data_IF_879721551726
#
_entry.id   IF_879721551726
#
_cell.length_a   1.000
_cell.length_b   1.000
_cell.length_c   1.000
_cell.angle_alpha   90.00
_cell.angle_beta   90.00
_cell.angle_gamma   90.00
#
_symmetry.space_group_name_H-M   'P 1'
#
loop_
_entity.id
_entity.type
_entity.pdbx_description
1 polymer ?
#
# COMPACT_ATOMS: atom_id res chain seq x y z
N UNK A 1 -22.28 9.63 -1.65
CA UNK A 1 -21.06 9.44 -2.63
C UNK A 1 -19.67 9.45 -2.14
N UNK A 2 -19.95 11.26 -2.56
CA UNK A 2 -18.06 11.36 -3.01
C UNK A 2 -17.30 11.00 -2.28
N UNK A 3 -17.31 11.11 -0.76
CA UNK A 3 -16.74 10.61 0.57
C UNK A 3 -15.78 9.50 -0.05
N UNK A 4 -16.45 8.43 -0.05
CA UNK A 4 -16.25 7.15 0.21
C UNK A 4 -15.10 6.59 -1.70
N UNK A 5 -15.66 7.58 -2.63
CA UNK A 5 -14.49 7.80 -3.73
C UNK A 5 -13.49 8.20 -3.43
N UNK A 6 -13.31 9.45 -2.82
CA UNK A 6 -12.40 10.19 -2.42
C UNK A 6 -10.99 9.46 -1.22
N UNK A 7 -11.82 8.31 -0.46
CA UNK A 7 -10.67 7.70 0.67
C UNK A 7 -10.34 6.69 -0.35
N UNK A 8 -11.00 5.97 -1.25
CA UNK A 8 -10.95 4.96 -2.22
C UNK A 8 -9.55 5.37 -2.77
N UNK A 9 -9.44 6.53 -3.73
CA UNK A 9 -8.46 6.99 -4.23
C UNK A 9 -7.63 7.62 -3.39
N UNK A 10 -7.62 8.10 -1.82
CA UNK A 10 -6.39 8.49 -1.46
C UNK A 10 -5.71 6.94 -0.75
N UNK A 11 -6.36 5.87 -0.71
CA UNK A 11 -5.82 4.70 -0.50
C UNK A 11 -5.38 3.94 -1.17
N UNK A 12 -5.22 4.08 -2.50
CA UNK A 12 -4.60 3.64 -3.51
C UNK A 12 -4.20 3.83 -4.14
N UNK A 13 -3.40 5.05 -3.31
CA UNK A 13 -2.28 5.61 -3.76
C UNK A 13 -0.57 4.84 -2.82
N UNK A 14 -1.25 3.89 -1.97
CA UNK A 14 -0.61 2.74 -1.39
C UNK A 14 0.13 1.62 -3.13
N UNK A 15 -0.86 1.42 -3.49
CA UNK A 15 -0.30 0.53 -4.91
C UNK A 15 0.04 1.34 -5.33
N UNK A 16 -0.42 2.48 -6.21
CA UNK A 16 0.98 3.62 -6.74
C UNK A 16 2.17 3.25 -6.36
N UNK A 17 2.22 3.36 -5.16
CA UNK A 17 4.10 3.02 -4.73
C UNK A 17 4.44 1.65 -5.00
N UNK A 18 3.90 0.71 -4.75
CA UNK A 18 4.07 -0.16 -5.14
C UNK A 18 4.19 -0.66 -6.29
N UNK A 19 3.54 -0.22 -7.54
CA UNK A 19 3.94 -0.51 -8.90
C UNK A 19 4.92 0.56 -9.24
N UNK A 20 5.40 1.42 -8.67
CA UNK A 20 6.43 2.34 -8.75
C UNK A 20 7.83 1.91 -8.22
N UNK A 21 7.88 1.02 -7.01
CA UNK A 21 8.96 0.18 -6.42
C UNK A 21 9.28 -0.53 -7.59
N UNK A 22 8.26 -1.53 -8.39
CA UNK A 22 8.83 -2.78 -8.52
C UNK A 22 9.35 -2.30 -10.19
N UNK A 23 8.74 -0.74 -10.87
CA UNK A 23 9.06 -0.99 -12.13
C UNK A 23 10.48 -0.11 -11.87
N UNK A 24 11.10 1.03 -10.68
CA UNK A 24 12.20 1.24 -10.57
C UNK A 24 13.15 0.48 -10.21
N UNK A 25 13.39 -0.38 -9.69
CA UNK A 25 13.74 -1.20 -9.07
C UNK A 25 14.03 -2.32 -10.56
N UNK A 26 13.48 -2.32 -11.50
CA UNK A 26 13.90 -3.11 -12.81
C UNK A 26 14.58 -2.48 -13.64
N UNK A 27 14.42 -0.72 -13.32
CA UNK A 27 15.50 -0.27 -14.26
C UNK A 27 16.81 -0.07 -13.56
N UNK A 28 16.19 0.21 -12.39
CA UNK A 28 18.01 0.70 -11.51
C UNK A 28 18.87 -0.90 -11.36
N UNK A 29 18.11 -1.74 -11.15
CA UNK A 29 19.35 -2.92 -11.28
C UNK A 29 20.48 -3.16 -12.32
N UNK A 30 20.45 -2.64 -13.27
CA UNK A 30 21.01 -2.45 -15.19
C UNK A 30 22.32 -1.49 -14.23
N UNK A 31 22.06 -0.24 -13.41
CA UNK A 31 23.04 0.11 -12.80
C UNK A 31 23.99 -0.17 -11.58
N UNK A 32 23.02 -0.84 -10.66
CA UNK A 32 23.35 -1.54 -9.73
C UNK A 32 24.42 -2.48 -9.86
N UNK A 33 23.93 -2.99 -10.83
CA UNK A 33 25.03 -4.09 -11.26
C UNK A 33 26.34 -3.93 -11.76
N UNK A 34 26.19 -2.57 -12.60
CA UNK A 34 27.53 -1.96 -13.14
C UNK A 34 28.91 -1.52 -11.98
N UNK A 35 27.92 -1.08 -10.89
CA UNK A 35 28.57 0.03 -9.97
C UNK A 35 28.79 -0.76 -9.38
N UNK A 36 28.79 -1.85 -8.54
CA UNK A 36 29.33 -3.03 -7.50
C UNK A 36 29.51 -4.46 -8.36
N UNK A 37 30.19 -4.40 -9.74
CA UNK A 37 30.89 -5.14 -10.44
C UNK A 37 30.11 -6.49 -10.25
N UNK A 38 28.66 -6.69 -9.93
CA UNK A 38 28.08 -7.64 -9.52
C UNK A 38 27.78 -8.73 -10.91
N UNK A 39 28.27 -8.16 -11.69
CA UNK A 39 28.86 -9.42 -13.18
C UNK A 39 28.84 -10.68 -12.34
N UNK A 40 30.00 -10.94 -11.80
CA UNK A 40 30.53 -12.51 -11.41
C UNK A 40 29.55 -12.89 -10.54
N UNK A 41 28.38 -12.24 -9.25
CA UNK A 41 27.73 -12.90 -8.28
C UNK A 41 26.31 -12.93 -8.95
N UNK A 42 25.71 -13.70 -9.50
CA UNK A 42 24.30 -13.66 -9.71
C UNK A 42 23.07 -13.67 -8.09
N UNK A 43 24.22 -14.55 -7.66
CA UNK A 43 22.63 -14.79 -6.42
C UNK A 43 22.51 -13.25 -5.34
N UNK A 44 23.81 -12.02 -5.45
CA UNK A 44 23.25 -10.96 -5.14
C UNK A 44 22.35 -10.41 -5.63
N UNK A 45 22.60 -10.08 -7.04
CA UNK A 45 21.31 -9.59 -8.06
C UNK A 45 20.26 -10.45 -7.40
N UNK A 46 20.18 -11.21 -7.80
CA UNK A 46 18.81 -11.95 -8.06
C UNK A 46 17.78 -11.21 -6.39
N UNK A 47 19.01 -11.48 -5.48
CA UNK A 47 18.55 -11.26 -3.86
C UNK A 47 18.28 -9.83 -3.72
N UNK A 48 18.57 -8.61 -4.45
CA UNK A 48 18.23 -7.47 -4.70
C UNK A 48 16.70 -7.19 -5.04
N UNK A 49 16.51 -8.10 -5.94
CA UNK A 49 15.24 -8.41 -6.45
C UNK A 49 13.85 -9.08 -5.38
N UNK A 50 14.84 -10.15 -5.07
CA UNK A 50 13.70 -10.88 -3.92
C UNK A 50 13.48 -10.64 -2.85
N UNK A 51 14.52 -9.77 -2.34
CA UNK A 51 14.38 -8.98 -0.91
C UNK A 51 12.94 -8.44 -0.34
N UNK A 52 12.52 -7.57 -1.27
CA UNK A 52 11.23 -7.11 -1.22
C UNK A 52 10.32 -7.92 -1.19
N UNK A 53 10.00 -8.94 -2.45
CA UNK A 53 9.28 -10.02 -2.27
C UNK A 53 9.35 -10.63 -0.97
N UNK A 54 10.17 -11.23 -0.71
CA UNK A 54 10.58 -11.96 0.85
C UNK A 54 9.99 -11.21 1.98
N UNK A 55 9.97 -9.54 1.92
CA UNK A 55 9.66 -9.34 3.25
C UNK A 55 8.34 -8.98 3.28
N UNK A 56 7.46 -8.71 1.79
CA UNK A 56 5.99 -8.09 1.96
C UNK A 56 5.72 -9.45 2.12
N UNK A 57 5.76 -10.84 1.28
CA UNK A 57 5.52 -12.60 1.87
C UNK A 57 5.58 -12.54 3.18
N UNK A 58 6.77 -12.13 4.36
CA UNK A 58 6.59 -12.27 5.79
C UNK A 58 5.30 -11.33 6.02
N UNK A 59 5.77 -10.39 5.66
CA UNK A 59 3.86 -8.96 6.43
C UNK A 59 2.74 -9.58 6.11
N UNK A 60 2.46 -10.17 5.16
CA UNK A 60 1.25 -9.85 4.16
C UNK A 60 0.88 -11.35 5.46
N UNK A 61 1.31 -12.21 5.44
CA UNK A 61 1.01 -13.75 6.18
C UNK A 61 0.72 -13.18 7.55
N UNK A 62 1.69 -12.27 7.96
CA UNK A 62 0.98 -11.70 9.25
C UNK A 62 0.31 -10.60 9.61
N UNK A 63 -0.41 -9.42 8.53
CA UNK A 63 -1.15 -8.19 8.44
C UNK A 63 -2.69 -8.77 8.93
N UNK A 64 -2.88 -9.81 8.32
CA UNK A 64 -4.14 -9.60 8.33
C UNK A 64 -4.54 -10.02 10.04
N UNK A 65 -4.34 -10.40 10.87
CA UNK A 65 -4.16 -10.46 12.17
C UNK A 65 -4.05 -9.47 13.32
N UNK A 66 -2.99 -8.69 12.34
CA UNK A 66 -2.50 -7.26 13.24
C UNK A 66 -3.72 -6.12 12.69
N UNK A 67 -4.13 -6.54 11.48
CA UNK A 67 -5.10 -5.04 11.60
C UNK A 67 -6.47 -5.39 11.90
N UNK A 68 -6.55 -6.59 12.54
CA UNK A 68 -7.96 -6.88 13.42
C UNK A 68 -7.50 -6.39 14.65
N UNK A 69 -6.45 -6.53 15.52
CA UNK A 69 -6.02 -5.96 16.57
C UNK A 69 -5.93 -4.25 16.58
N UNK A 70 -4.72 -4.09 15.94
CA UNK A 70 -4.50 -2.53 15.81
C UNK A 70 -5.54 -1.43 14.69
N UNK A 71 -6.08 -2.00 13.98
CA UNK A 71 -6.97 -1.00 12.93
C UNK A 71 -6.37 -1.03 11.98
N UNK A 72 -6.93 -0.68 10.75
CA UNK A 72 -6.64 -0.69 9.34
C UNK A 72 -5.80 0.69 9.14
N UNK A 73 -6.03 1.73 9.48
CA UNK A 73 -5.48 3.31 9.80
C UNK A 73 -4.30 2.89 10.19
N UNK A 74 -3.89 2.98 11.10
CA UNK A 74 -2.30 2.51 11.54
C UNK A 74 -1.84 1.75 10.97
N UNK A 75 -2.21 0.68 10.06
CA UNK A 75 -0.99 -0.05 9.66
C UNK A 75 -0.71 0.44 7.84
N UNK A 76 -1.81 1.02 7.44
CA UNK A 76 -1.28 2.34 6.53
C UNK A 76 -0.78 3.22 6.72
N UNK A 77 -0.58 3.90 7.74
CA UNK A 77 0.09 4.84 8.19
C UNK A 77 1.66 4.27 8.09
N UNK A 78 2.11 3.26 8.88
CA UNK A 78 2.98 2.12 9.14
C UNK A 78 3.42 2.05 7.77
N UNK A 79 3.09 1.42 7.14
CA UNK A 79 3.53 0.83 5.72
C UNK A 79 3.91 2.49 5.05
N UNK A 80 3.25 3.68 5.04
CA UNK A 80 3.83 4.68 4.28
C UNK A 80 5.35 5.18 4.79
N UNK A 81 5.13 5.04 6.43
CA UNK A 81 7.04 5.29 6.72
C UNK A 81 7.30 4.40 5.90
N UNK A 82 7.72 3.08 6.52
CA UNK A 82 8.04 2.03 5.68
C UNK A 82 8.76 2.82 4.48
N UNK A 83 7.71 2.65 3.61
CA UNK A 83 8.09 3.41 2.14
C UNK A 83 8.93 4.29 2.14
N UNK A 84 9.03 5.64 3.31
CA UNK A 84 9.71 6.60 3.31
C UNK A 84 11.12 6.31 3.77
N UNK A 85 11.10 5.64 4.75
CA UNK A 85 12.10 5.53 5.22
C UNK A 85 13.47 4.44 4.41
N UNK A 86 13.15 3.34 3.82
CA UNK A 86 13.49 2.17 2.70
C UNK A 86 13.72 3.58 1.41
N UNK A 87 13.15 4.37 0.97
CA UNK A 87 13.19 5.22 -0.24
C UNK A 87 14.57 6.18 0.12
N UNK A 88 14.69 6.60 1.69
CA UNK A 88 15.58 7.49 1.96
C UNK A 88 17.05 6.72 2.30
N UNK A 89 16.95 5.15 2.65
CA UNK A 89 17.95 4.24 2.71
C UNK A 89 18.98 4.01 1.58
N UNK A 90 17.82 3.83 0.31
CA UNK A 90 18.32 3.29 -0.55
C UNK A 90 18.84 4.88 -1.25
N UNK A 91 18.83 5.60 -1.32
CA UNK A 91 19.04 7.06 -1.63
C UNK A 91 20.96 7.26 -1.11
N UNK A 92 21.06 6.72 0.26
CA UNK A 92 22.20 7.02 0.43
C UNK A 92 23.40 5.23 0.78
N UNK A 93 22.80 4.75 0.39
CA UNK A 93 22.85 2.98 0.21
C UNK A 93 24.98 3.37 -0.24
N UNK A 94 25.32 2.98 1.02
CA UNK A 94 27.13 2.75 0.53
C UNK A 94 27.25 1.49 0.04
N UNK A 95 26.71 0.39 0.44
CA UNK A 95 26.89 -0.90 0.16
C UNK A 95 25.87 -1.76 -0.44
N UNK A 96 25.90 -3.27 -0.52
CA UNK A 96 25.17 -3.89 -1.50
C UNK A 96 24.21 -4.38 -0.55
N UNK A 97 25.07 -4.69 0.89
CA UNK A 97 24.26 -5.12 2.42
C UNK A 97 22.89 -4.25 2.80
N UNK A 98 23.50 -2.78 2.46
CA UNK A 98 22.33 -1.49 3.22
C UNK A 98 21.35 -1.85 2.16
N UNK A 99 21.50 -1.99 0.65
CA UNK A 99 20.20 -1.98 -0.14
C UNK A 99 19.73 -3.28 0.18
N UNK A 100 20.24 -3.77 0.68
CA UNK A 100 19.33 -5.41 0.58
C UNK A 100 18.30 -5.13 1.93
N UNK A 101 18.94 -4.73 3.06
CA UNK A 101 18.19 -4.08 4.32
C UNK A 101 16.99 -3.16 4.00
N UNK A 102 17.47 -2.06 3.24
CA UNK A 102 16.65 -1.12 2.74
C UNK A 102 15.16 -1.94 1.88
N UNK A 103 15.68 -2.41 0.96
CA UNK A 103 14.58 -3.78 -0.33
C UNK A 103 13.77 -4.19 0.95
N UNK A 104 14.29 -4.69 2.22
CA UNK A 104 13.60 -5.87 2.97
C UNK A 104 12.62 -4.86 3.92
N UNK A 105 13.17 -3.31 4.47
CA UNK A 105 12.00 -2.59 4.56
C UNK A 105 11.11 -2.28 3.91
N UNK A 106 11.48 -1.86 2.90
CA UNK A 106 10.46 -1.46 1.37
C UNK A 106 9.59 -2.61 1.39
N UNK A 107 9.81 -4.07 1.10
CA UNK A 107 8.65 -5.30 1.21
C UNK A 107 8.19 -5.50 2.34
N UNK A 108 8.11 -4.65 3.28
CA UNK A 108 7.48 -4.71 4.50
C UNK A 108 6.58 -3.51 4.18
N UNK A 109 6.64 -2.31 3.73
CA UNK A 109 5.92 -1.28 3.14
C UNK A 109 4.71 -1.94 2.19
N UNK A 110 5.49 -2.54 1.07
CA UNK A 110 4.20 -3.07 0.09
C UNK A 110 3.32 -4.44 0.85
N UNK A 111 3.72 -5.22 1.55
CA UNK A 111 3.48 -6.64 2.04
C UNK A 111 1.94 -5.81 2.61
N UNK A 112 1.58 -4.78 3.82
CA UNK A 112 1.27 -3.97 4.11
C UNK A 112 0.16 -3.58 3.23
N UNK A 113 0.92 -2.89 2.32
CA UNK A 113 -0.67 -1.48 1.07
C UNK A 113 -0.99 -2.75 0.44
N UNK A 114 -0.55 -3.99 -0.26
CA UNK A 114 -1.18 -4.65 -1.25
C UNK A 114 -2.13 -5.52 -0.35
N UNK A 115 -2.36 -6.03 1.08
CA UNK A 115 -3.08 -6.82 1.93
C UNK A 115 -4.39 -5.50 2.23
N UNK A 116 -3.52 -4.26 2.68
CA UNK A 116 -4.68 -3.83 3.92
C UNK A 116 -5.38 -2.42 2.72
N UNK A 117 -4.87 -2.04 1.58
CA UNK A 117 -5.44 -1.22 0.75
C UNK A 117 -6.63 -1.99 0.13
N UNK A 118 -7.06 -2.83 -0.61
CA UNK A 118 -8.58 -3.44 -1.11
C UNK A 118 -9.44 -4.13 0.21
N UNK A 119 -8.54 -4.27 1.21
CA UNK A 119 -9.44 -4.56 2.57
C UNK A 119 -10.12 -3.36 3.11
N UNK A 120 -8.87 -2.33 3.07
CA UNK A 120 -9.69 -1.22 3.58
C UNK A 120 -10.70 -0.46 2.84
N UNK A 121 -10.83 -0.35 1.28
CA UNK A 121 -11.94 0.15 0.52
C UNK A 121 -12.81 -0.71 0.19
N UNK A 122 -12.55 -2.27 1.04
CA UNK A 122 -13.67 -3.00 0.46
C UNK A 122 -15.07 -3.21 2.00
N UNK A 123 -14.43 -2.55 2.81
CA UNK A 123 -14.61 -1.89 4.25
C UNK A 123 -15.64 -0.05 4.33
N UNK A 124 -14.65 0.32 3.67
CA UNK A 124 -15.20 1.69 3.36
C UNK A 124 -16.75 1.99 1.95
N UNK A 125 -16.21 0.89 1.37
CA UNK A 125 -16.97 1.02 0.40
C UNK A 125 -18.76 0.93 0.12
N UNK A 126 -19.60 1.31 -0.47
CA UNK A 126 -21.08 0.58 -0.27
C UNK A 126 -21.01 -0.12 -1.55
N UNK A 127 -22.28 -0.75 -1.17
CA UNK A 127 -22.18 -2.05 -1.84
C UNK A 127 -22.33 -2.01 -3.40
N UNK A 128 -22.95 -0.55 -3.88
CA UNK A 128 -23.21 -0.77 -5.31
C UNK A 128 -21.77 -0.48 -6.01
N UNK A 129 -21.10 0.16 -5.57
CA UNK A 129 -19.67 0.09 -6.16
C UNK A 129 -18.57 -0.27 -5.81
N UNK A 130 -19.19 -1.44 -4.56
CA UNK A 130 -17.56 -1.75 -4.10
C UNK A 130 -16.98 -2.44 -5.30
N UNK A 131 -17.27 -3.15 -6.48
CA UNK A 131 -16.54 -3.90 -7.28
C UNK A 131 -15.42 -2.88 -8.24
N UNK A 132 -16.39 -1.23 -8.44
CA UNK A 132 -15.55 -0.40 -9.33
C UNK A 132 -14.59 -0.26 -8.29
N UNK A 133 -14.77 0.04 -6.96
CA UNK A 133 -13.55 0.95 -6.26
C UNK A 133 -12.74 -0.18 -5.87
N UNK A 134 -12.76 -1.71 -5.87
CA UNK A 134 -11.62 -2.56 -5.67
C UNK A 134 -10.90 -2.79 -6.86
N UNK A 135 -11.18 -2.36 -8.04
CA UNK A 135 -10.44 -2.36 -9.01
C UNK A 135 -9.27 -0.85 -8.89
N UNK A 136 -9.94 -0.15 -8.57
CA UNK A 136 -8.88 0.95 -8.42
C UNK A 136 -7.26 0.62 -8.06
N UNK A 137 -7.11 0.20 -6.56
CA UNK A 137 -5.96 -0.31 -6.41
C UNK A 137 -5.00 -0.88 -7.26
N UNK A 138 -5.59 -2.00 -8.29
CA UNK A 138 -4.98 -2.71 -8.88
C UNK A 138 -4.32 -1.37 -10.18
N UNK A 139 -5.83 -0.47 -10.64
CA UNK A 139 -5.47 0.43 -11.50
C UNK A 139 -4.29 1.30 -11.38
N UNK A 140 -4.38 2.17 -10.17
CA UNK A 140 -3.27 2.64 -9.84
C UNK A 140 -1.74 2.25 -9.36
N UNK A 141 -1.72 1.11 -9.26
CA UNK A 141 -0.60 0.09 -9.44
C UNK A 141 0.19 0.21 -10.76
N UNK A 142 -0.77 -0.19 -11.82
CA UNK A 142 -0.56 -0.03 -12.50
C UNK A 142 0.16 1.26 -13.18
N UNK A 143 -0.87 2.09 -12.77
CA UNK A 143 -0.29 3.12 -13.29
C UNK A 143 1.06 3.97 -12.58
N UNK A 144 1.25 3.90 -11.41
CA UNK A 144 2.49 3.71 -10.95
C UNK A 144 4.02 3.62 -11.57
N UNK A 145 3.29 2.12 -12.02
CA UNK A 145 4.61 1.58 -12.82
C UNK A 145 4.93 2.17 -13.80
N UNK A 146 3.22 2.66 -14.55
CA UNK A 146 3.74 3.16 -15.92
C UNK A 146 4.72 4.33 -16.16
N UNK A 147 4.28 5.46 -14.64
CA UNK A 147 4.75 6.22 -14.54
C UNK A 147 6.54 6.49 -14.10
N UNK A 148 6.62 5.57 -12.94
CA UNK A 148 8.24 4.84 -13.04
C UNK A 148 9.04 4.78 -14.32
N UNK A 149 8.22 3.69 -15.05
CA UNK A 149 8.96 3.62 -16.58
C UNK A 149 9.09 4.40 -17.19
N UNK A 150 8.56 5.06 -17.24
CA UNK A 150 8.90 6.76 -18.50
C UNK A 150 10.24 7.68 -17.10
N UNK A 151 9.96 7.46 -16.25
CA UNK A 151 11.15 8.22 -15.76
C UNK A 151 12.32 7.49 -15.49
N UNK A 152 12.30 6.54 -15.02
CA UNK A 152 13.54 5.77 -15.26
C UNK A 152 14.41 5.97 -17.40
N UNK A 153 13.35 5.76 -17.70
CA UNK A 153 14.03 5.78 -19.30
C UNK A 153 14.01 7.70 -19.54
N UNK A 154 13.63 8.48 -18.80
CA UNK A 154 14.31 9.83 -18.64
C UNK A 154 15.69 9.91 -18.21
N UNK A 155 15.29 9.38 -16.99
CA UNK A 155 17.16 9.46 -16.28
C UNK A 155 18.10 8.78 -16.96
N UNK A 156 17.49 7.66 -17.86
CA UNK A 156 18.69 6.59 -18.44
C UNK A 156 18.63 7.10 -19.53
N UNK A 157 18.41 8.32 -20.22
CA UNK A 157 18.96 9.06 -21.05
C UNK A 157 20.06 10.53 -20.86
N UNK A 158 19.90 10.57 -19.49
CA UNK A 158 20.88 11.68 -19.04
C UNK A 158 22.58 11.07 -19.15
N UNK A 159 23.55 12.18 -19.30
CA UNK A 159 24.95 11.27 -19.78
C UNK A 159 25.25 10.61 -17.94
N UNK A 160 24.77 10.66 -16.86
CA UNK A 160 25.28 9.95 -15.85
C UNK A 160 23.86 9.68 -15.11
N UNK A 161 23.38 8.31 -15.66
CA UNK A 161 22.22 7.93 -14.59
C UNK A 161 22.69 7.42 -13.59
N UNK A 162 22.21 8.16 -12.48
CA UNK A 162 21.91 7.45 -10.66
C UNK A 162 20.92 6.92 -10.50
N UNK A 163 20.79 5.35 -9.98
CA UNK A 163 20.37 4.50 -9.86
C UNK A 163 19.63 4.94 -8.37
N UNK A 164 20.12 5.56 -7.52
CA UNK A 164 20.69 6.30 -6.01
C UNK A 164 19.11 6.70 -6.13
N UNK A 165 18.79 7.77 -6.79
CA UNK A 165 18.01 9.02 -7.02
C UNK A 165 17.11 8.24 -7.84
N UNK A 166 17.10 7.05 -8.54
CA UNK A 166 15.90 6.21 -9.33
C UNK A 166 14.92 6.05 -7.84
N UNK A 167 15.61 4.63 -7.21
CA UNK A 167 15.30 3.87 -5.97
C UNK A 167 14.75 5.39 -5.23
N UNK A 168 15.64 6.42 -4.33
CA UNK A 168 15.25 7.54 -3.93
C UNK A 168 13.78 8.32 -3.92
N UNK A 169 13.52 8.48 -5.58
CA UNK A 169 12.50 9.15 -5.92
C UNK A 169 11.14 8.76 -5.54
N UNK A 170 10.91 7.57 -4.64
CA UNK A 170 10.03 7.05 -4.04
C UNK A 170 9.40 7.66 -2.46
N UNK A 171 10.42 8.13 -2.12
CA UNK A 171 10.23 9.34 -0.71
C UNK A 171 9.54 10.60 -1.08
N UNK A 172 9.08 10.84 -2.36
CA UNK A 172 8.44 12.07 -2.23
C UNK A 172 6.96 11.79 -2.55
N UNK A 173 6.63 10.31 -3.21
CA UNK A 173 4.85 10.37 -3.08
C UNK A 173 4.70 9.21 -2.02
N UNK A 174 5.71 8.60 -1.19
CA UNK A 174 5.49 7.97 0.21
C UNK A 174 5.08 9.09 1.20
N UNK A 175 5.73 10.28 1.28
CA UNK A 175 5.45 11.27 2.03
C UNK A 175 3.95 12.29 1.99
N UNK A 176 3.82 11.98 0.63
CA UNK A 176 2.05 12.42 0.07
C UNK A 176 1.48 11.37 0.48
N UNK A 177 1.50 10.32 0.10
CA UNK A 177 0.40 9.10 0.60
C UNK A 177 0.63 8.94 2.00
N UNK A 178 1.87 8.96 3.06
CA UNK A 178 1.88 9.66 4.16
C UNK A 178 0.55 10.68 4.82
N UNK A 179 1.00 11.77 4.21
CA UNK A 179 0.02 13.13 4.39
C UNK A 179 -1.13 12.82 4.39
N UNK A 180 -2.10 11.68 3.31
CA UNK A 180 -3.05 11.80 2.74
C UNK A 180 -3.68 10.44 3.65
N UNK A 181 -3.19 9.55 4.21
CA UNK A 181 -3.63 9.15 5.46
C UNK A 181 -3.79 8.91 6.35
N UNK A 182 -2.68 9.96 7.07
CA UNK A 182 -3.18 10.77 8.22
C UNK A 182 -4.44 11.45 8.14
N UNK A 183 -4.49 12.39 7.30
CA UNK A 183 -5.19 13.46 7.52
C UNK A 183 -6.55 13.23 6.75
N UNK A 184 -6.69 12.71 5.82
CA UNK A 184 -7.83 12.41 5.04
C UNK A 184 -8.38 10.79 5.22
N UNK A 185 -7.56 9.50 5.60
CA UNK A 185 -8.39 8.43 5.74
C UNK A 185 -8.74 8.42 7.31
N UNK A 186 -10.26 8.17 7.47
CA UNK A 186 -11.07 7.89 8.75
C UNK A 186 -11.03 6.02 8.81
N UNK A 187 -10.35 5.75 9.89
CA UNK A 187 -10.39 4.57 10.27
C UNK A 187 -11.97 2.99 9.97
N UNK A 188 -11.37 2.12 9.74
CA UNK A 188 -12.30 1.09 9.27
C UNK A 188 -13.46 1.52 10.09
N UNK A 189 -14.67 1.84 9.44
CA UNK A 189 -16.07 1.72 10.05
C UNK A 189 -16.46 0.14 11.12
N UNK A 190 -15.45 -0.64 10.24
CA UNK A 190 -16.03 -2.28 10.48
C UNK A 190 -14.90 -2.34 11.72
N UNK A 191 -14.14 -2.24 11.93
CA UNK A 191 -13.63 -2.25 13.02
C UNK A 191 -13.68 -1.46 13.78
N UNK A 192 -13.92 -0.53 13.82
CA UNK A 192 -14.83 0.35 14.86
C UNK A 192 -16.06 -0.39 15.32
N UNK A 193 -16.81 -0.62 14.77
CA UNK A 193 -17.95 -1.97 15.24
C UNK A 193 -17.18 -2.84 15.98
N UNK A 194 -16.48 -3.59 15.33
CA UNK A 194 -16.08 -4.77 16.51
C UNK A 194 -15.38 -4.15 17.59
N UNK A 195 -14.78 -2.67 17.73
CA UNK A 195 -14.23 -2.46 19.39
C UNK A 195 -15.27 -2.00 20.03
N UNK A 196 -16.81 -2.09 19.54
CA UNK A 196 -17.56 -1.68 20.33
C UNK A 196 -18.01 0.13 20.12
N UNK A 197 -17.08 0.35 19.25
CA UNK A 197 -17.12 2.20 19.02
C UNK A 197 -17.93 2.29 18.01
N UNK A 198 -19.23 2.48 18.37
CA UNK A 198 -20.68 2.32 17.65
C UNK A 198 -20.70 3.78 17.44
N UNK A 199 -20.73 4.64 18.26
CA UNK A 199 -21.06 6.19 17.95
C UNK A 199 -19.94 6.65 16.52
N UNK A 200 -18.93 6.17 16.91
CA UNK A 200 -17.34 6.59 16.04
C UNK A 200 -17.79 6.00 14.39
N UNK A 201 -18.23 4.36 14.59
CA UNK A 201 -18.28 4.10 13.09
C UNK A 201 -20.07 4.84 12.45
N UNK A 202 -20.79 4.98 13.25
CA UNK A 202 -21.89 5.78 12.72
C UNK A 202 -21.40 7.19 12.07
N UNK A 203 -20.44 8.05 12.78
CA UNK A 203 -20.16 9.41 12.52
C UNK A 203 -19.52 9.00 11.26
N UNK A 204 -17.92 7.74 11.29
CA UNK A 204 -17.74 7.73 9.39
C UNK A 204 -18.07 7.14 8.70
N UNK A 205 -19.61 6.32 9.07
CA UNK A 205 -20.14 5.61 7.58
C UNK A 205 -20.84 7.33 7.28
N UNK A 206 -21.52 7.83 8.02
CA UNK A 206 -22.66 9.07 7.41
C UNK A 206 -21.52 9.84 6.59
N UNK A 207 -20.17 10.45 6.96
CA UNK A 207 -19.39 10.94 5.99
C UNK A 207 -18.54 10.52 5.21
N UNK A 208 -18.38 8.60 4.74
CA UNK A 208 -18.26 8.01 3.60
C UNK A 208 -19.94 7.74 2.46
N UNK A 209 -20.84 8.19 2.95
CA UNK A 209 -22.13 8.08 2.23
C UNK A 209 -22.84 9.30 1.95
N UNK A 210 -22.39 10.41 2.75
CA UNK A 210 -22.78 11.22 2.54
C UNK A 210 -23.77 11.84 2.91
N UNK A 211 -24.66 12.30 4.12
CA UNK A 211 -25.96 12.75 4.65
C UNK A 211 -27.10 11.98 4.47
N UNK A 212 -26.91 10.48 3.90
CA UNK A 212 -28.04 9.75 3.84
C UNK A 212 -27.95 9.48 4.88
N UNK A 213 -29.55 9.07 5.45
CA UNK A 213 -29.97 8.77 6.86
C UNK A 213 -29.35 7.32 7.10
N UNK A 214 -27.93 6.88 7.54
CA UNK A 214 -28.19 5.75 7.97
C UNK A 214 -28.51 4.79 8.89
N UNK A 215 -29.11 5.27 9.66
CA UNK A 215 -30.01 4.85 10.24
C UNK A 215 -31.02 3.83 10.43
N UNK A 216 -31.34 3.66 8.74
CA UNK A 216 -32.60 2.80 8.23
C UNK A 216 -31.76 1.40 7.98
N UNK A 217 -30.35 1.45 7.44
CA UNK A 217 -29.25 0.76 6.52
C UNK A 217 -28.78 0.08 8.50
N UNK A 218 -28.52 1.27 9.00
CA UNK A 218 -27.56 0.77 10.43
C UNK A 218 -27.44 -0.89 10.73
N UNK A 219 -29.04 -1.49 10.92
CA UNK A 219 -28.70 -2.71 11.56
C UNK A 219 -28.73 -3.70 10.62
N UNK A 220 -28.91 -3.55 9.52
CA UNK A 220 -28.54 -4.61 8.18
C UNK A 220 -27.34 -4.64 7.86
N UNK A 221 -26.13 -3.28 7.61
CA UNK A 221 -24.68 -3.09 7.67
C UNK A 221 -23.97 -4.09 9.18
N UNK A 222 -24.43 -3.82 10.57
CA UNK A 222 -24.40 -4.46 11.57
C UNK A 222 -24.88 -5.67 11.39
N UNK A 223 -25.54 -6.74 10.72
CA UNK A 223 -25.95 -7.69 10.42
C UNK A 223 -24.62 -8.66 9.51
N UNK A 224 -24.34 -7.80 8.70
CA UNK A 224 -23.62 -7.98 7.39
C UNK A 224 -21.85 -8.30 8.00
N UNK A 225 -21.91 -7.26 9.33
CA UNK A 225 -20.31 -7.03 9.10
C UNK A 225 -20.08 -8.24 10.41
N UNK A 226 -21.14 -8.31 11.26
CA UNK A 226 -21.18 -9.52 12.65
C UNK A 226 -21.22 -10.77 12.06
N UNK A 227 -22.22 -10.77 11.21
CA UNK A 227 -22.62 -12.13 10.42
C UNK A 227 -21.88 -12.63 9.18
N UNK A 228 -20.57 -11.37 8.93
CA UNK A 228 -19.63 -11.79 7.63
C UNK A 228 -18.92 -12.97 7.94
N UNK A 229 -18.94 -13.27 9.30
CA UNK A 229 -17.86 -14.29 9.65
C UNK A 229 -18.90 -15.98 9.15
N UNK A 230 -20.07 -15.54 8.98
CA UNK A 230 -20.89 -16.99 8.88
C UNK A 230 -21.42 -17.15 7.47
N UNK A 231 -20.85 -16.38 6.71
CA UNK A 231 -21.27 -17.30 5.02
C UNK A 231 -20.44 -18.41 3.68
N UNK A 232 -18.50 -17.93 5.16
CA UNK A 232 -17.78 -19.05 4.80
C UNK A 232 -18.07 -20.17 5.15
N UNK A 233 -19.16 -20.85 6.07
CA UNK A 233 -19.44 -22.25 6.74
C UNK A 233 -20.75 -22.63 6.17
N UNK A 234 -21.70 -21.85 5.33
CA UNK A 234 -22.61 -22.76 4.56
C UNK A 234 -22.57 -23.45 3.15
N UNK A 235 -21.84 -23.66 2.88
CA UNK A 235 -21.45 -24.41 1.57
C UNK A 235 -20.34 -25.83 1.88
N UNK A 236 -20.28 -26.00 3.00
CA UNK A 236 -19.59 -27.66 2.83
C UNK A 236 -20.90 -28.77 3.33
#
# INVERSE_FOLDING_TARGET
MSGAVLVAIAASIGNLLQGWDNATIAGAVLYIKKEFSLETQPLIEGLIVAMSLIGATVITTFSGAVADAVGRRPLLIASSVLYFVSGLVMLWAPNVYVLLLARLVDGFGIGLAVTLVPLYISETAPTDIRGLLNTLPQFSGSGGMFLSYCMVFTMSLMPQPDWRIMLGVLSIPSLMYFALTVFYLPESPRWLVSKGRMAEAKRVLQGLRGREDVSEKWPFLLKDWVLGKTHILRNT
#
